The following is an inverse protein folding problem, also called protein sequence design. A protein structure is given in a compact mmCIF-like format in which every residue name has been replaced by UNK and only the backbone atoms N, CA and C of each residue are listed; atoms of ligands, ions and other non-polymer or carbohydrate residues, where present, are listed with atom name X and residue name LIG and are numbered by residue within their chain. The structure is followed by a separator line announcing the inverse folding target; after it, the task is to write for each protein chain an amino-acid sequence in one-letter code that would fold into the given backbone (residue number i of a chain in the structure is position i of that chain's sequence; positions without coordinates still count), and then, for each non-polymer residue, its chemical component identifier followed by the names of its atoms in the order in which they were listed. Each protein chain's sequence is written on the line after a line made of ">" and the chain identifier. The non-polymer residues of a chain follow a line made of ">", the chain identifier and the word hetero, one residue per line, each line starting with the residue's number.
data_IF_068768101443
#
_entry.id   IF_068768101443
#
_cell.length_a   1.000
_cell.length_b   1.000
_cell.length_c   1.000
_cell.angle_alpha   90.00
_cell.angle_beta   90.00
_cell.angle_gamma   90.00
#
_symmetry.space_group_name_H-M   'P 1'
#
loop_
_entity.id
_entity.type
_entity.pdbx_description
1 polymer ?
#
# COMPACT_ATOMS: atom_id res chain seq x y z
N UNK A 1 -9.94 -23.29 -15.77
CA UNK A 1 -9.52 -22.25 -14.13
C UNK A 1 -10.01 -21.34 -14.25
N UNK A 2 -10.56 -21.13 -13.22
CA UNK A 2 -11.13 -19.98 -12.31
C UNK A 2 -10.30 -19.14 -11.64
N UNK A 3 -9.94 -18.24 -12.31
CA UNK A 3 -9.06 -17.18 -11.78
C UNK A 3 -10.00 -16.57 -10.65
N UNK A 4 -10.12 -16.90 -9.57
CA UNK A 4 -10.08 -15.70 -8.99
C UNK A 4 -9.45 -14.79 -8.51
N UNK A 5 -9.41 -13.78 -8.70
CA UNK A 5 -8.33 -12.50 -7.99
C UNK A 5 -8.83 -12.55 -6.10
N UNK A 6 -8.17 -13.19 -5.60
CA UNK A 6 -7.72 -12.95 -4.04
C UNK A 6 -8.91 -11.91 -3.79
N UNK A 7 -9.45 -12.15 -2.54
CA UNK A 7 -10.24 -11.31 -2.33
C UNK A 7 -9.11 -9.93 -1.20
N UNK A 8 -9.86 -8.85 -1.44
CA UNK A 8 -9.43 -7.96 -0.28
C UNK A 8 -9.39 -8.61 0.86
N UNK A 9 -8.53 -8.56 2.03
CA UNK A 9 -8.38 -8.64 3.63
C UNK A 9 -9.73 -7.54 3.90
N UNK A 10 -10.33 -8.10 5.28
CA UNK A 10 -11.28 -6.69 5.45
C UNK A 10 -10.35 -5.13 5.72
N UNK A 11 -11.14 -4.04 5.51
CA UNK A 11 -11.04 -3.04 5.58
C UNK A 11 -9.96 -2.52 6.56
N UNK A 12 -10.26 -2.86 7.99
CA UNK A 12 -9.22 -2.92 8.90
C UNK A 12 -8.05 -4.19 9.43
N UNK A 13 -8.47 -5.10 8.71
CA UNK A 13 -7.40 -5.93 8.58
C UNK A 13 -6.23 -5.63 8.02
N UNK A 14 -4.67 -6.06 8.58
CA UNK A 14 -3.56 -6.62 7.68
C UNK A 14 -3.62 -6.49 6.19
N UNK A 15 -3.16 -5.92 5.27
CA UNK A 15 -2.71 -6.53 4.23
C UNK A 15 -1.80 -7.86 3.53
N UNK A 16 -2.69 -9.33 3.29
CA UNK A 16 -1.62 -10.18 3.08
C UNK A 16 -1.19 -10.24 1.75
N UNK A 17 0.17 -10.82 2.00
CA UNK A 17 0.96 -10.91 0.84
C UNK A 17 0.12 -11.23 -0.74
N UNK A 18 -0.68 -12.57 -0.64
CA UNK A 18 -1.22 -12.98 -1.84
C UNK A 18 -2.22 -11.97 -2.39
N UNK A 19 -3.27 -11.49 -1.51
CA UNK A 19 -3.31 -10.19 -1.96
C UNK A 19 -2.99 -8.92 -2.61
N UNK A 20 -1.33 -8.56 -2.29
CA UNK A 20 -0.71 -7.85 -3.17
C UNK A 20 -0.34 -8.53 -4.74
N UNK A 21 0.18 -9.72 -4.08
CA UNK A 21 0.49 -10.00 -5.30
C UNK A 21 -0.24 -10.65 -6.76
N UNK A 22 -1.44 -10.48 -6.22
CA UNK A 22 -2.63 -10.59 -7.25
C UNK A 22 -3.01 -9.16 -8.09
N UNK A 23 -2.05 -8.07 -7.71
CA UNK A 23 -2.63 -6.69 -8.31
C UNK A 23 -1.77 -5.71 -8.52
N UNK A 24 -1.01 -5.85 -9.30
CA UNK A 24 0.00 -4.78 -9.57
C UNK A 24 -0.41 -3.38 -10.55
N UNK A 25 -0.36 -2.27 -10.10
CA UNK A 25 -1.05 -1.21 -10.20
C UNK A 25 -0.21 -0.98 -11.29
N UNK A 26 -0.34 -0.63 -12.85
CA UNK A 26 0.62 0.04 -13.62
C UNK A 26 0.98 1.46 -13.22
N UNK A 27 2.46 1.23 -13.41
CA UNK A 27 3.25 2.58 -13.03
C UNK A 27 3.90 2.48 -11.72
N UNK A 28 3.80 1.26 -11.05
CA UNK A 28 4.31 0.93 -9.66
C UNK A 28 5.80 0.31 -10.11
N UNK A 29 7.21 0.77 -9.51
CA UNK A 29 8.31 0.11 -10.08
C UNK A 29 8.76 -1.08 -9.15
N UNK A 30 8.20 -0.58 -7.67
CA UNK A 30 8.32 -1.61 -6.45
C UNK A 30 7.08 -1.79 -5.86
N UNK A 31 6.78 -3.15 -5.25
CA UNK A 31 5.66 -2.66 -4.35
C UNK A 31 6.32 -3.30 -2.97
N UNK A 32 5.68 -2.60 -1.83
CA UNK A 32 6.22 -3.13 0.00
C UNK A 32 4.98 -3.58 0.90
N UNK A 33 5.40 -4.22 1.32
CA UNK A 33 4.44 -4.58 2.66
C UNK A 33 5.09 -4.07 3.78
N UNK A 34 4.40 -3.04 4.67
CA UNK A 34 5.89 -2.27 5.70
C UNK A 34 4.82 -2.41 6.64
N UNK A 35 4.49 -3.28 7.51
CA UNK A 35 3.78 -3.31 9.03
C UNK A 35 2.49 -3.20 8.73
N UNK A 36 1.31 -4.07 7.82
CA UNK A 36 0.18 -3.66 7.13
C UNK A 36 -0.33 -2.73 6.35
N UNK A 37 0.97 -1.78 5.97
CA UNK A 37 0.64 -0.54 4.68
C UNK A 37 1.42 -1.46 3.90
N UNK A 38 0.33 -1.28 2.82
CA UNK A 38 0.66 -1.69 1.13
C UNK A 38 1.34 -0.17 0.63
N UNK A 39 2.28 -0.36 -0.09
CA UNK A 39 3.41 0.75 -0.32
C UNK A 39 3.89 0.70 -1.92
N UNK A 40 4.06 1.61 -2.96
CA UNK A 40 3.93 1.55 -3.97
C UNK A 40 4.60 2.40 -3.83
N UNK A 41 6.08 1.98 -4.88
CA UNK A 41 7.31 3.09 -5.28
C UNK A 41 6.97 3.84 -6.80
N UNK A 42 6.99 4.84 -7.18
CA UNK A 42 6.64 5.32 -7.96
C UNK A 42 6.35 6.98 -8.37
N UNK A 43 5.71 7.72 -9.39
CA UNK A 43 5.52 9.01 -9.64
C UNK A 43 3.86 9.27 -9.87
N UNK A 44 3.50 8.88 -8.83
CA UNK A 44 1.82 8.97 -8.29
C UNK A 44 1.20 10.45 -7.63
N UNK A 45 0.21 10.58 -7.93
CA UNK A 45 -0.27 12.10 -7.74
C UNK A 45 -1.98 11.49 -7.50
N UNK A 46 -2.38 12.94 -6.92
CA UNK A 46 -3.48 12.91 -6.14
C UNK A 46 -4.68 12.22 -6.86
N UNK A 47 -4.80 11.97 -8.03
CA UNK A 47 -5.57 11.30 -8.68
C UNK A 47 -5.47 9.56 -8.96
N UNK A 48 -4.17 8.91 -8.32
CA UNK A 48 -3.77 8.07 -8.30
C UNK A 48 -5.02 7.81 -7.10
N UNK A 49 -4.52 8.33 -5.87
CA UNK A 49 -4.76 8.47 -4.88
C UNK A 49 -6.70 7.68 -4.91
N UNK A 50 -7.41 8.52 -5.90
CA UNK A 50 -8.79 8.67 -5.85
C UNK A 50 -9.01 6.93 -6.46
N UNK A 51 -7.98 7.05 -7.48
CA UNK A 51 -7.85 5.30 -8.31
C UNK A 51 -7.79 4.23 -7.23
N UNK A 52 -7.10 4.48 -6.04
CA UNK A 52 -6.44 3.45 -5.51
C UNK A 52 -7.85 3.57 -3.98
N UNK A 53 -8.19 4.42 -3.82
CA UNK A 53 -9.11 4.26 -2.96
C UNK A 53 -10.85 3.78 -3.28
N UNK A 54 -11.06 3.82 -4.72
CA UNK A 54 -11.80 2.60 -5.47
C UNK A 54 -11.43 1.02 -5.65
N UNK A 55 -10.12 1.04 -5.77
CA UNK A 55 -9.49 0.04 -5.38
C UNK A 55 -9.42 -1.11 -4.20
N UNK A 56 -9.42 -0.25 -3.41
CA UNK A 56 -8.97 -0.42 -1.54
C UNK A 56 -9.95 -0.23 -1.34
N UNK A 57 -11.62 -0.62 -1.83
CA UNK A 57 -12.81 0.43 -0.21
C UNK A 57 -12.58 0.04 0.67
N UNK A 58 -12.58 1.44 1.43
CA UNK A 58 -12.49 1.78 2.76
C UNK A 58 -11.34 1.45 3.62
N UNK A 59 -10.48 1.13 2.91
CA UNK A 59 -9.00 1.75 3.64
C UNK A 59 -8.49 3.24 3.25
N UNK A 60 -7.55 3.50 3.69
CA UNK A 60 -6.91 4.95 3.45
C UNK A 60 -6.20 5.14 2.68
N UNK A 61 -5.96 5.86 1.97
CA UNK A 61 -4.83 6.12 0.62
C UNK A 61 -4.41 7.57 0.46
N UNK A 62 -3.06 7.39 0.98
CA UNK A 62 -2.34 9.26 0.55
C UNK A 62 -1.18 8.87 -0.59
N UNK A 63 -1.09 9.85 -1.08
CA UNK A 63 0.53 10.08 -1.33
C UNK A 63 1.65 10.84 -0.65
N UNK A 64 2.54 10.16 -0.64
CA UNK A 64 3.65 10.64 0.29
C UNK A 64 4.22 11.84 -0.49
N UNK A 65 5.52 12.67 -0.14
CA UNK A 65 6.17 13.53 -0.27
C UNK A 65 6.75 13.21 -1.21
N UNK A 66 7.17 12.40 -1.14
CA UNK A 66 8.19 11.54 -2.50
C UNK A 66 7.52 10.98 -3.61
N UNK A 67 6.20 10.96 -3.96
CA UNK A 67 5.22 10.97 -4.90
C UNK A 67 4.84 9.20 -4.87
N UNK A 68 4.76 8.48 -3.71
CA UNK A 68 5.22 7.13 -3.25
C UNK A 68 3.37 7.01 -2.77
N UNK A 69 2.74 5.47 -3.28
CA UNK A 69 1.66 5.49 -3.14
C UNK A 69 0.90 4.40 -1.70
N UNK A 70 0.74 4.83 -0.57
CA UNK A 70 0.39 4.21 0.39
C UNK A 70 -1.08 3.91 0.49
N UNK A 71 -1.14 2.33 0.83
CA UNK A 71 -2.76 2.24 1.33
C UNK A 71 -2.53 1.37 2.76
N UNK A 72 -3.55 1.96 3.82
CA UNK A 72 -3.46 1.82 5.13
C UNK A 72 -4.92 1.41 5.25
N UNK A 73 -4.73 0.41 6.86
CA UNK A 73 -5.45 -0.34 6.95
C UNK A 73 -6.67 0.94 7.72
N UNK A 74 -8.21 0.61 7.34
CA UNK A 74 -8.93 1.68 7.61
C UNK A 74 -8.74 1.95 9.85
N UNK A 75 -8.94 3.43 9.80
CA UNK A 75 -9.04 3.77 11.41
C UNK A 75 -9.06 5.38 11.56
N UNK A 76 -9.38 5.42 12.70
CA UNK A 76 -9.42 6.72 13.21
C UNK A 76 -7.97 7.39 14.01
N UNK A 77 -7.07 6.82 13.56
CA UNK A 77 -5.79 8.03 13.55
C UNK A 77 -5.75 8.71 12.60
N UNK A 78 -4.48 9.93 12.42
CA UNK A 78 -3.95 10.72 11.56
C UNK A 78 -3.88 9.85 10.76
N UNK A 79 -3.87 10.07 9.34
CA UNK A 79 -3.49 9.31 7.98
C UNK A 79 -1.91 9.74 8.16
N UNK A 80 -1.09 9.51 8.09
CA UNK A 80 0.89 9.84 8.16
C UNK A 80 0.94 8.91 6.98
N UNK A 81 2.37 9.31 6.42
CA UNK A 81 2.97 8.40 5.86
C UNK A 81 3.62 7.41 7.05
N UNK A 82 3.90 6.19 6.65
CA UNK A 82 4.46 4.99 7.37
C UNK A 82 6.15 5.87 7.20
N UNK A 83 6.78 6.36 5.92
CA UNK A 83 7.92 6.85 6.13
C UNK A 83 8.20 7.88 6.69
N UNK A 84 7.57 8.88 7.48
CA UNK A 84 7.85 9.59 8.03
C UNK A 84 8.60 9.73 9.11
N UNK A 85 9.38 10.39 9.93
CA UNK A 85 10.19 10.54 10.78
C UNK A 85 9.38 9.93 12.09
N UNK A 86 8.20 10.90 11.91
CA UNK A 86 7.62 10.97 13.55
C UNK A 86 6.50 9.31 13.42
N UNK A 87 6.40 9.30 12.22
CA UNK A 87 5.55 7.67 11.98
C UNK A 87 7.01 6.45 12.51
N UNK A 88 8.10 6.89 11.65
CA UNK A 88 9.00 5.60 12.23
C UNK A 88 9.39 5.70 14.18
N UNK A 89 9.29 6.41 14.25
CA UNK A 89 9.80 6.82 15.81
C UNK A 89 8.69 5.74 16.99
N UNK A 90 8.01 6.23 16.43
CA UNK A 90 6.36 5.43 17.15
C UNK A 90 6.43 3.63 16.89
N UNK A 91 7.04 3.50 16.09
CA UNK A 91 6.52 2.33 15.60
C UNK A 91 8.40 1.40 14.70
N UNK A 92 9.25 1.45 15.52
CA UNK A 92 10.84 0.69 15.91
C UNK A 92 10.55 -0.67 15.53
N UNK A 93 9.59 -1.23 15.44
CA UNK A 93 9.49 -2.65 14.92
C UNK A 93 8.74 -3.38 13.77
N UNK A 94 8.91 -2.56 12.82
CA UNK A 94 8.45 -2.65 11.42
C UNK A 94 8.69 -3.62 10.51
N UNK A 95 8.46 -5.35 10.30
CA UNK A 95 9.11 -5.96 9.52
C UNK A 95 8.06 -5.51 8.75
N UNK A 96 9.67 -5.06 7.53
CA UNK A 96 9.48 -4.89 6.23
C UNK A 96 9.60 -6.27 5.53
N UNK A 97 8.40 -6.29 4.87
CA UNK A 97 8.65 -7.66 3.83
C UNK A 97 8.53 -7.09 2.11
N UNK A 98 9.89 -7.59 2.14
CA UNK A 98 9.95 -7.22 0.24
C UNK A 98 9.51 -7.58 -0.46
N UNK A 99 8.73 -7.21 -1.17
CA UNK A 99 7.86 -7.50 -2.35
C UNK A 99 8.64 -7.44 -3.55
N UNK A 100 9.70 -7.64 -3.83
CA UNK A 100 10.37 -6.93 -5.04
C UNK A 100 10.00 -7.51 -6.21
N UNK A 101 8.98 -7.34 -6.85
CA UNK A 101 8.33 -7.25 -8.27
C UNK A 101 8.86 -5.90 -9.27
N UNK A 102 10.29 -6.54 -9.82
CA UNK A 102 10.66 -5.22 -10.50
C UNK A 102 9.78 -5.46 -12.08
N UNK A 103 9.60 -4.40 -12.59
CA UNK A 103 9.12 -4.40 -13.77
C UNK A 103 10.30 -3.62 -14.74
N UNK A 104 11.03 -3.92 -15.34
CA UNK A 104 11.85 -3.24 -16.15
C UNK A 104 10.95 -2.95 -17.35
N UNK A 105 11.61 -1.96 -17.83
CA UNK A 105 10.14 -0.78 -18.92
C UNK A 105 10.30 -1.68 -19.96
#
# INVERSE_FOLDING_TARGET
>A
MTGRTPDLPAPRAPMTAEAVLARWPTGAWKTELIGSVLYFHGAFDERDVDTAARAYPGRRVLVNTAHDLEVHPAGTTPLLSILDEATNRARPTLTRIYLCLTVEP
#
